data_IF_069073279260
#
_entry.id   IF_069073279260
#
_cell.length_a   1.000
_cell.length_b   1.000
_cell.length_c   1.000
_cell.angle_alpha   90.00
_cell.angle_beta   90.00
_cell.angle_gamma   90.00
#
_symmetry.space_group_name_H-M   'P 1'
#
loop_
_entity.id
_entity.type
_entity.pdbx_description
1 polymer ?
#
# COMPACT_ATOMS: atom_id res chain seq x y z
N UNK A 1 11.93 35.69 -47.10
CA UNK A 1 11.90 35.27 -46.69
C UNK A 1 11.75 34.83 -45.55
N UNK A 2 12.10 34.48 -45.29
CA UNK A 2 12.31 33.48 -43.99
C UNK A 2 11.64 33.27 -43.42
N UNK A 3 11.88 33.22 -42.77
CA UNK A 3 11.51 32.72 -42.21
C UNK A 3 11.82 31.68 -41.42
N UNK A 4 11.76 31.66 -40.53
CA UNK A 4 11.42 31.41 -39.70
C UNK A 4 11.57 30.48 -38.87
N UNK A 5 11.55 30.15 -38.76
CA UNK A 5 11.58 29.84 -37.60
C UNK A 5 11.95 29.29 -36.67
N UNK A 6 11.18 28.91 -36.33
CA UNK A 6 11.52 28.49 -35.90
C UNK A 6 11.57 27.55 -34.68
N UNK A 7 11.07 27.79 -34.27
CA UNK A 7 11.58 27.52 -33.76
C UNK A 7 11.49 26.68 -32.75
N UNK A 8 11.57 26.24 -32.17
CA UNK A 8 11.03 25.89 -31.50
C UNK A 8 10.97 25.71 -30.39
N UNK A 9 11.48 25.24 -30.21
CA UNK A 9 11.72 24.50 -29.47
C UNK A 9 11.56 23.91 -28.50
N UNK A 10 11.22 24.10 -27.86
CA UNK A 10 10.86 23.29 -27.51
C UNK A 10 10.92 22.73 -26.38
N UNK A 11 11.19 23.35 -25.59
CA UNK A 11 11.74 22.64 -24.55
C UNK A 11 10.79 21.95 -23.90
N UNK A 12 10.66 21.42 -24.11
CA UNK A 12 9.92 20.47 -23.57
C UNK A 12 10.09 19.88 -22.20
N UNK A 13 10.95 20.43 -21.81
CA UNK A 13 11.04 20.03 -20.73
C UNK A 13 10.30 19.35 -19.89
N UNK A 14 10.07 18.46 -19.70
CA UNK A 14 9.28 17.80 -19.56
C UNK A 14 9.18 17.35 -18.07
N UNK A 15 9.79 18.54 -17.49
CA UNK A 15 9.86 17.99 -16.05
C UNK A 15 9.27 17.44 -15.22
N UNK A 16 9.72 16.20 -15.49
CA UNK A 16 8.70 15.20 -14.51
C UNK A 16 9.42 15.25 -13.29
N UNK A 17 8.48 15.74 -12.37
CA UNK A 17 8.48 16.01 -11.07
C UNK A 17 8.60 14.97 -10.39
N UNK A 18 9.66 14.02 -10.48
CA UNK A 18 9.28 12.87 -9.70
C UNK A 18 9.21 13.56 -8.58
N UNK A 19 7.99 13.16 -7.91
CA UNK A 19 7.54 13.77 -6.82
C UNK A 19 7.60 12.28 -5.68
N UNK A 20 8.81 12.48 -5.02
CA UNK A 20 8.98 11.34 -3.88
C UNK A 20 7.67 11.18 -3.22
N UNK A 21 6.70 11.07 -3.86
CA UNK A 21 5.67 10.19 -3.00
C UNK A 21 6.09 8.98 -1.94
N UNK A 22 5.70 8.84 -0.72
CA UNK A 22 5.79 7.81 -0.26
C UNK A 22 4.82 7.39 -0.77
N UNK A 23 4.66 5.87 -1.54
CA UNK A 23 3.56 5.30 -1.37
C UNK A 23 2.83 4.71 -1.04
N UNK A 24 1.39 4.61 -0.86
CA UNK A 24 0.78 3.78 0.30
C UNK A 24 1.23 2.62 -0.08
N UNK A 25 1.13 1.53 0.89
CA UNK A 25 1.18 0.31 0.54
C UNK A 25 -0.55 -0.40 -0.47
N UNK A 26 0.38 -1.22 -1.53
CA UNK A 26 -0.56 -1.27 -2.46
C UNK A 26 -1.41 -2.66 -1.88
N UNK A 27 -2.73 -2.79 -2.08
CA UNK A 27 -3.75 -3.69 -1.36
C UNK A 27 -3.84 -4.81 -2.22
N UNK A 28 -3.89 -5.95 -1.67
CA UNK A 28 -3.84 -7.13 -2.18
C UNK A 28 -4.90 -8.21 -1.63
N UNK A 29 -4.94 -9.25 -2.55
CA UNK A 29 -6.07 -10.22 -1.93
C UNK A 29 -6.01 -10.86 -0.51
N UNK A 30 -6.63 -11.04 0.37
CA UNK A 30 -6.24 -11.68 1.43
C UNK A 30 -7.51 -12.98 1.83
N UNK A 31 -6.94 -13.58 3.05
CA UNK A 31 -7.73 -14.79 3.05
C UNK A 31 -9.11 -14.08 3.63
N UNK A 32 -10.06 -14.63 3.95
CA UNK A 32 -11.20 -14.34 4.35
C UNK A 32 -11.46 -15.00 5.72
N UNK A 33 -11.84 -14.39 6.55
CA UNK A 33 -12.18 -14.59 7.69
C UNK A 33 -13.46 -14.08 8.55
N UNK A 34 -14.65 -14.40 8.20
CA UNK A 34 -15.16 -13.69 8.83
C UNK A 34 -15.81 -12.55 7.41
N UNK A 35 -16.50 -10.91 7.87
CA UNK A 35 -16.45 -10.03 6.80
C UNK A 35 -15.27 -9.70 6.47
N UNK A 36 -15.17 -8.99 4.92
CA UNK A 36 -14.17 -8.45 4.09
C UNK A 36 -13.84 -7.38 4.62
N UNK A 37 -12.84 -6.66 5.44
CA UNK A 37 -12.87 -4.98 5.13
C UNK A 37 -13.36 -4.09 3.98
N UNK A 38 -13.45 -3.39 4.49
CA UNK A 38 -14.37 -1.92 4.16
C UNK A 38 -13.40 -2.20 2.37
N UNK A 39 -14.51 -1.97 1.19
CA UNK A 39 -13.82 -1.86 -0.05
C UNK A 39 -13.39 -3.32 -0.73
N UNK A 40 -13.59 -4.17 -0.02
CA UNK A 40 -13.22 -5.21 -0.23
C UNK A 40 -14.47 -6.25 -0.65
N UNK A 41 -14.04 -6.70 -1.30
CA UNK A 41 -15.52 -7.56 -2.11
C UNK A 41 -14.86 -9.00 -2.15
N UNK A 42 -16.20 -10.08 -1.31
CA UNK A 42 -15.74 -11.70 -1.16
C UNK A 42 -15.76 -12.37 -2.14
N UNK A 43 -14.69 -13.02 -2.69
CA UNK A 43 -14.47 -13.55 -3.54
C UNK A 43 -13.80 -15.14 -3.11
N UNK A 44 -15.15 -16.03 -3.15
CA UNK A 44 -14.78 -17.14 -2.92
C UNK A 44 -13.87 -17.16 -1.03
N UNK A 45 -12.79 -17.77 -0.96
CA UNK A 45 -12.57 -17.69 0.01
C UNK A 45 -11.77 -16.38 0.70
N UNK A 46 -11.52 -15.58 -0.27
CA UNK A 46 -10.65 -14.67 -0.21
C UNK A 46 -11.40 -12.98 0.07
N UNK A 47 -10.73 -12.36 0.33
CA UNK A 47 -11.36 -10.74 0.13
C UNK A 47 -10.45 -10.27 -1.13
N UNK A 48 -11.20 -9.93 -1.99
CA UNK A 48 -10.70 -8.79 -2.95
C UNK A 48 -10.42 -7.63 -2.97
N UNK A 49 -9.13 -6.68 -3.11
CA UNK A 49 -9.58 -5.08 -2.78
C UNK A 49 -10.51 -4.60 -4.24
N UNK A 50 -11.40 -3.63 -4.07
CA UNK A 50 -12.09 -3.34 -4.65
C UNK A 50 -11.46 -1.80 -5.00
N UNK A 51 -12.32 -1.03 -5.61
CA UNK A 51 -11.83 0.71 -5.90
C UNK A 51 -11.50 1.16 -4.32
N UNK A 52 -10.99 1.96 -4.38
CA UNK A 52 -10.59 2.56 -3.01
C UNK A 52 -9.73 2.05 -2.24
N UNK A 53 -9.72 0.28 -2.02
CA UNK A 53 -9.50 -0.36 -1.27
C UNK A 53 -8.09 -0.32 -0.48
N UNK A 54 -7.80 -0.18 0.88
CA UNK A 54 -6.14 0.38 1.42
C UNK A 54 -5.78 -1.54 2.03
N UNK A 55 -4.20 -1.21 2.15
CA UNK A 55 -3.93 -2.35 2.54
C UNK A 55 -4.50 -3.09 3.70
N UNK A 56 -4.83 -4.30 3.79
CA UNK A 56 -5.54 -5.30 4.71
C UNK A 56 -4.55 -6.37 5.35
N UNK A 57 -4.14 -6.73 6.51
CA UNK A 57 -3.48 -8.14 6.94
C UNK A 57 -4.55 -8.48 7.66
N UNK A 58 -4.23 -9.93 8.04
CA UNK A 58 -4.74 -10.02 9.07
C UNK A 58 -4.46 -9.69 10.35
N UNK A 59 -5.51 -10.01 11.51
CA UNK A 59 -5.28 -9.42 12.79
C UNK A 59 -4.80 -10.53 13.52
N UNK A 60 -3.40 -10.26 14.13
CA UNK A 60 -3.06 -11.22 14.69
C UNK A 60 -2.30 -10.74 16.02
N UNK A 61 -2.98 -10.34 17.21
CA UNK A 61 -2.72 -9.19 18.36
C UNK A 61 -2.79 -8.20 17.85
N UNK A 62 -1.98 -6.98 18.24
CA UNK A 62 -2.22 -5.45 18.31
C UNK A 62 -1.95 -5.09 16.34
N UNK A 63 -3.05 -4.28 16.05
CA UNK A 63 -2.24 -3.83 14.53
C UNK A 63 -1.32 -2.52 14.70
N UNK A 64 -0.16 -3.31 13.74
CA UNK A 64 0.87 -2.11 13.45
C UNK A 64 0.28 -0.85 13.70
N UNK A 65 1.40 0.30 13.38
CA UNK A 65 1.06 1.52 13.86
C UNK A 65 0.68 1.91 12.61
N UNK A 66 -0.40 2.80 12.39
CA UNK A 66 -1.15 3.79 11.54
C UNK A 66 -2.33 2.53 10.60
N UNK A 67 -2.26 1.31 11.19
CA UNK A 67 -3.34 0.35 11.36
C UNK A 67 -4.29 0.33 11.66
N UNK A 68 -5.78 0.48 11.43
CA UNK A 68 -6.81 0.39 11.74
C UNK A 68 -7.63 -0.77 12.40
N UNK A 69 -8.15 -1.18 13.32
CA UNK A 69 -9.02 -2.76 13.53
C UNK A 69 -10.04 -2.48 12.74
N UNK A 70 -10.37 -3.37 12.16
CA UNK A 70 -11.41 -3.92 11.03
C UNK A 70 -12.19 -5.09 11.23
N UNK A 71 -13.01 -5.46 12.17
CA UNK A 71 -12.82 -6.72 12.84
C UNK A 71 -11.81 -7.86 12.54
N UNK A 72 -11.19 -8.30 11.85
CA UNK A 72 -10.38 -9.87 11.64
C UNK A 72 -9.01 -9.08 10.98
N UNK A 73 -9.12 -7.53 10.75
CA UNK A 73 -8.17 -7.64 9.69
C UNK A 73 -7.40 -5.93 10.51
N UNK A 74 -6.31 -5.75 10.15
CA UNK A 74 -5.56 -4.88 10.64
C UNK A 74 -5.90 -3.57 8.93
N UNK A 75 -6.40 -2.54 9.21
CA UNK A 75 -6.06 -2.03 7.43
C UNK A 75 -5.33 -0.95 7.72
N UNK A 76 -4.83 -0.70 6.84
CA UNK A 76 -4.13 0.89 6.42
C UNK A 76 -4.51 1.84 6.56
N UNK A 77 -3.92 3.00 7.38
CA UNK A 77 -4.12 4.41 7.04
C UNK A 77 -3.47 4.88 5.69
N UNK A 78 -3.43 6.30 5.95
CA UNK A 78 -2.84 6.97 5.08
C UNK A 78 -1.50 7.27 5.45
N UNK A 79 -0.95 6.85 6.33
CA UNK A 79 0.34 7.10 6.69
C UNK A 79 1.37 5.87 7.09
N UNK A 80 0.20 4.55 6.72
CA UNK A 80 0.84 3.79 7.17
C UNK A 80 1.99 2.70 5.69
N UNK A 81 2.88 1.81 6.52
CA UNK A 81 3.94 1.69 5.89
C UNK A 81 3.63 -0.08 5.72
N UNK A 82 4.13 -0.26 4.82
CA UNK A 82 3.66 -1.81 4.35
C UNK A 82 4.11 -2.86 5.09
N UNK A 83 2.98 -3.91 5.77
CA UNK A 83 3.09 -4.74 6.69
C UNK A 83 2.74 -6.18 6.49
N UNK A 84 3.72 -7.12 6.90
CA UNK A 84 3.18 -8.68 6.61
C UNK A 84 3.28 -9.25 8.15
N UNK A 85 2.46 -10.25 8.27
CA UNK A 85 2.45 -11.11 9.76
C UNK A 85 3.97 -11.38 9.44
N UNK A 86 3.98 -11.33 10.28
CA UNK A 86 5.83 -11.80 10.68
C UNK A 86 5.77 -13.60 10.85
N UNK A 87 6.72 -14.27 9.82
CA UNK A 87 6.85 -15.92 9.62
C UNK A 87 7.67 -16.32 10.17
N UNK A 88 8.67 -15.70 10.55
CA UNK A 88 9.96 -15.88 11.68
C UNK A 88 10.79 -15.83 12.30
N UNK A 89 11.64 -15.34 13.34
CA UNK A 89 11.54 -14.82 14.24
C UNK A 89 12.37 -13.01 14.16
N UNK A 90 12.62 -13.26 12.33
CA UNK A 90 13.40 -12.51 12.41
C UNK A 90 12.68 -11.49 11.18
N UNK A 91 12.66 -9.99 10.46
CA UNK A 91 12.01 -9.27 9.23
C UNK A 91 13.15 -9.60 8.57
N UNK A 92 12.74 -9.48 7.17
CA UNK A 92 14.03 -9.42 6.01
C UNK A 92 14.44 -7.83 6.30
N UNK A 93 15.77 -7.55 5.12
CA UNK A 93 16.23 -6.34 5.41
C UNK A 93 15.17 -5.50 4.96
N UNK A 94 15.36 -4.35 5.54
CA UNK A 94 14.05 -3.27 4.99
C UNK A 94 13.16 -3.32 5.57
N UNK A 95 13.07 -3.89 7.10
CA UNK A 95 11.83 -3.77 7.42
C UNK A 95 12.30 -3.95 9.03
N UNK A 96 11.32 -4.18 9.97
CA UNK A 96 11.26 -4.13 11.31
C UNK A 96 9.86 -4.88 12.19
N UNK A 97 10.26 -5.16 13.09
CA UNK A 97 9.34 -6.45 13.91
C UNK A 97 8.40 -5.01 14.55
N UNK A 98 7.06 -5.24 14.27
CA UNK A 98 6.18 -4.72 15.31
C UNK A 98 5.50 -5.87 15.92
N UNK A 99 5.48 -6.12 16.45
CA UNK A 99 4.62 -7.30 17.10
C UNK A 99 4.94 -7.99 16.45
N UNK A 100 3.38 -8.59 16.12
CA UNK A 100 3.73 -9.93 14.90
C UNK A 100 3.66 -9.86 13.63
N UNK A 101 4.40 -8.55 13.21
CA UNK A 101 4.33 -8.26 12.13
C UNK A 101 5.28 -7.74 11.75
N UNK A 102 5.98 -7.83 10.13
CA UNK A 102 7.30 -7.02 9.57
C UNK A 102 6.71 -5.74 8.73
N UNK A 103 7.21 -5.07 9.56
CA UNK A 103 7.02 -3.73 9.04
C UNK A 103 7.80 -2.94 8.25
N UNK A 104 7.68 -2.30 6.84
CA UNK A 104 8.80 -1.45 6.00
C UNK A 104 9.45 -0.26 6.52
N UNK A 105 10.63 -0.53 6.59
CA UNK A 105 11.50 1.02 6.73
C UNK A 105 11.24 2.24 6.31
#
# INVERSE_FOLDING_TARGET
>A
MTIMHKAFVGSLSLSFLLHAHAQLPEPKPIPRDGSCPSDYVTEGKFCAPGAGAQLAIPKHGACPRDYAIQGNYCVANQNAKAAVLKNKAICPSGSHGQGNYCVKN
#
